data_IF_178966702721
#
_entry.id   IF_178966702721
#
_cell.length_a   1.000
_cell.length_b   1.000
_cell.length_c   1.000
_cell.angle_alpha   90.00
_cell.angle_beta   90.00
_cell.angle_gamma   90.00
#
_symmetry.space_group_name_H-M   'P 1'
#
loop_
_entity.id
_entity.type
_entity.pdbx_description
1 polymer ?
#
# COMPACT_ATOMS: atom_id res chain seq x y z
N UNK A 1 15.82 21.10 -38.76
CA UNK A 1 14.56 21.22 -37.60
C UNK A 1 13.64 20.17 -37.41
N UNK A 2 13.32 19.32 -38.56
CA UNK A 2 12.75 17.86 -38.23
C UNK A 2 13.21 17.50 -37.32
N UNK A 3 14.31 17.26 -36.94
CA UNK A 3 15.27 16.09 -36.33
C UNK A 3 15.12 17.11 -34.69
N UNK A 4 15.16 18.31 -34.37
CA UNK A 4 15.24 18.66 -33.29
C UNK A 4 13.98 18.82 -32.85
N UNK A 5 12.90 18.40 -33.31
CA UNK A 5 11.28 18.73 -33.05
C UNK A 5 11.15 16.76 -32.43
N UNK A 6 12.12 16.20 -33.08
CA UNK A 6 11.64 14.68 -32.83
C UNK A 6 12.20 14.53 -31.46
N UNK A 7 14.01 15.05 -30.76
CA UNK A 7 14.35 14.95 -29.91
C UNK A 7 13.96 15.66 -28.25
N UNK A 8 12.97 17.00 -29.11
CA UNK A 8 12.07 17.77 -27.67
C UNK A 8 10.83 16.64 -27.64
N UNK A 9 10.35 16.06 -28.54
CA UNK A 9 9.27 15.06 -28.62
C UNK A 9 9.57 13.92 -27.46
N UNK A 10 10.86 13.43 -27.54
CA UNK A 10 11.32 12.10 -26.96
C UNK A 10 11.51 12.19 -25.52
N UNK A 11 11.60 13.67 -25.39
CA UNK A 11 12.09 14.43 -23.82
C UNK A 11 11.07 14.48 -22.77
N UNK A 12 10.03 14.52 -23.49
CA UNK A 12 8.71 14.78 -22.89
C UNK A 12 8.09 13.44 -22.24
N UNK A 13 8.20 12.52 -22.79
CA UNK A 13 7.93 11.11 -22.46
C UNK A 13 8.23 10.12 -21.29
N UNK A 14 9.27 11.09 -20.20
CA UNK A 14 9.92 10.31 -19.24
C UNK A 14 9.27 10.65 -17.55
N UNK A 15 8.11 10.89 -17.58
CA UNK A 15 6.77 11.21 -16.65
C UNK A 15 6.16 10.06 -15.93
N UNK A 16 6.29 9.01 -16.30
CA UNK A 16 5.77 8.23 -16.41
C UNK A 16 5.84 7.32 -15.12
N UNK A 17 4.93 7.62 -13.57
CA UNK A 17 5.16 7.50 -12.17
C UNK A 17 4.78 5.94 -12.42
N UNK A 18 4.70 5.10 -12.09
CA UNK A 18 4.40 3.70 -11.16
C UNK A 18 3.22 4.05 -10.19
N UNK A 19 2.38 3.64 -10.26
CA UNK A 19 1.27 3.57 -9.08
C UNK A 19 0.67 2.37 -8.57
N UNK A 20 1.04 1.67 -7.15
CA UNK A 20 0.51 0.46 -7.14
C UNK A 20 -0.40 0.83 -5.43
N UNK A 21 -1.28 -0.16 -5.38
CA UNK A 21 -2.44 -0.21 -4.78
C UNK A 21 -1.48 -0.87 -3.02
N UNK A 22 -1.85 -0.20 -2.14
CA UNK A 22 -1.57 -0.97 -0.55
C UNK A 22 -3.22 -1.20 -0.22
N UNK A 23 -3.13 -2.49 0.79
CA UNK A 23 -3.85 -3.34 1.21
C UNK A 23 -3.88 -3.54 2.50
N UNK A 24 -4.85 -2.86 3.57
CA UNK A 24 -4.93 -3.30 4.93
C UNK A 24 -5.93 -4.51 5.44
N UNK A 25 -5.38 -5.67 5.62
CA UNK A 25 -6.18 -6.21 6.01
C UNK A 25 -6.66 -7.27 7.96
N UNK A 26 -7.29 -7.66 8.22
CA UNK A 26 -7.21 -8.73 9.50
C UNK A 26 -7.29 -10.22 8.94
N UNK A 27 -6.44 -10.62 9.25
CA UNK A 27 -5.79 -12.01 9.04
C UNK A 27 -6.48 -12.84 10.39
N UNK A 28 -7.18 -14.42 9.74
CA UNK A 28 -7.29 -14.90 10.92
C UNK A 28 -7.06 -16.12 10.52
N UNK A 29 -7.07 -17.14 11.25
CA UNK A 29 -6.51 -18.19 10.64
C UNK A 29 -7.96 -18.94 11.15
N UNK A 30 -8.15 -20.49 10.29
CA UNK A 30 -9.10 -21.13 10.11
C UNK A 30 -9.27 -22.39 10.33
N UNK A 31 -7.78 -22.77 11.46
CA UNK A 31 -7.56 -23.87 11.61
C UNK A 31 -8.05 -23.80 13.38
N UNK A 32 -9.18 -24.81 13.69
CA UNK A 32 -9.79 -25.36 15.37
C UNK A 32 -8.67 -25.93 15.88
N UNK A 33 -7.75 -25.11 16.92
CA UNK A 33 -6.85 -25.35 17.08
C UNK A 33 -5.12 -24.89 17.48
N UNK A 34 -4.92 -23.59 16.72
CA UNK A 34 -4.01 -22.48 17.00
C UNK A 34 -5.00 -21.74 17.40
N UNK A 35 -5.23 -21.87 18.93
CA UNK A 35 -5.40 -21.11 20.11
C UNK A 35 -4.64 -19.32 19.93
N UNK A 36 -3.28 -19.83 19.66
CA UNK A 36 -2.25 -18.79 19.48
C UNK A 36 -2.74 -17.49 17.80
N UNK A 37 -2.83 -18.44 17.12
CA UNK A 37 -3.29 -17.04 16.19
C UNK A 37 -4.47 -16.46 16.28
N UNK A 38 -4.49 -15.70 16.92
CA UNK A 38 -5.13 -14.15 17.01
C UNK A 38 -5.30 -13.48 15.74
N UNK A 39 -6.30 -12.68 15.55
CA UNK A 39 -6.75 -11.97 14.45
C UNK A 39 -6.06 -11.32 14.31
N UNK A 40 -5.14 -10.40 13.39
CA UNK A 40 -3.97 -9.34 13.70
C UNK A 40 -4.11 -8.76 12.52
N UNK A 41 -3.46 -7.18 12.20
CA UNK A 41 -3.96 -6.50 11.07
C UNK A 41 -1.94 -6.92 10.46
N UNK A 42 -2.47 -6.32 8.85
CA UNK A 42 -1.30 -6.73 7.96
C UNK A 42 -1.44 -5.77 6.75
N UNK A 43 -0.45 -5.09 6.24
CA UNK A 43 -0.33 -4.20 5.23
C UNK A 43 0.13 -4.61 4.33
N UNK A 44 0.11 -5.07 2.73
CA UNK A 44 0.17 -5.52 2.22
C UNK A 44 -0.19 -5.28 0.11
N UNK A 45 0.97 -5.36 -0.48
CA UNK A 45 0.50 -5.04 -1.83
C UNK A 45 -0.41 -5.88 -2.83
N UNK A 46 -0.26 -7.64 -2.47
CA UNK A 46 -1.06 -8.39 -2.75
C UNK A 46 -2.90 -7.94 -2.49
N UNK A 47 -3.33 -7.69 -3.68
CA UNK A 47 -5.34 -7.70 -3.61
C UNK A 47 -5.53 -9.22 -2.80
N UNK A 48 -6.98 -8.97 -2.19
CA UNK A 48 -7.30 -10.23 -1.69
C UNK A 48 -7.10 -11.53 -2.50
N UNK A 49 -7.53 -11.49 -3.21
CA UNK A 49 -7.11 -13.13 -3.79
C UNK A 49 -6.17 -12.90 -4.21
N UNK A 50 -4.79 -12.56 -4.13
CA UNK A 50 -3.48 -12.59 -4.56
C UNK A 50 -2.73 -12.92 -3.13
N UNK A 51 -3.59 -12.44 -2.03
CA UNK A 51 -2.74 -12.64 -0.58
C UNK A 51 -3.39 -13.42 -0.10
N UNK A 52 -4.61 -14.09 -0.05
CA UNK A 52 -4.85 -15.11 0.29
C UNK A 52 -4.16 -16.50 -0.33
N UNK A 53 -3.95 -16.75 -2.00
CA UNK A 53 -3.02 -17.25 -2.62
C UNK A 53 -1.97 -17.78 -2.41
N UNK A 54 -1.33 -16.89 -1.76
CA UNK A 54 0.14 -16.57 -1.33
C UNK A 54 0.05 -17.38 -0.08
N UNK A 55 -1.02 -17.07 0.89
CA UNK A 55 -0.61 -17.37 2.04
C UNK A 55 -1.71 -19.05 2.86
N UNK A 56 -1.59 -19.94 1.34
CA UNK A 56 -1.93 -21.28 1.98
C UNK A 56 -3.88 -21.38 1.40
N UNK A 57 -4.30 -20.63 0.96
CA UNK A 57 -5.86 -19.99 0.26
C UNK A 57 -7.16 -20.19 1.59
N UNK A 58 -8.09 -19.99 0.65
CA UNK A 58 -9.47 -20.17 1.99
C UNK A 58 -10.09 -20.82 2.75
N UNK A 59 -8.83 -22.29 2.46
CA UNK A 59 -8.82 -23.11 3.59
C UNK A 59 -8.00 -22.80 4.72
N UNK A 60 -6.97 -22.19 4.37
CA UNK A 60 -6.01 -21.95 5.39
C UNK A 60 -6.59 -20.60 6.40
N UNK A 61 -7.04 -19.29 5.96
CA UNK A 61 -6.89 -18.25 6.38
C UNK A 61 -8.18 -17.68 6.08
N UNK A 62 -8.91 -16.96 6.69
CA UNK A 62 -9.67 -15.49 6.27
C UNK A 62 -9.20 -14.49 6.05
N UNK A 63 -9.47 -13.66 5.26
CA UNK A 63 -8.86 -11.71 5.62
C UNK A 63 -10.06 -10.94 4.86
N UNK A 64 -9.89 -10.07 6.13
CA UNK A 64 -11.15 -8.65 5.93
C UNK A 64 -10.68 -7.34 5.36
N UNK A 65 -10.81 -7.37 4.62
CA UNK A 65 -10.39 -5.67 3.86
C UNK A 65 -10.43 -4.82 4.65
N UNK A 66 -9.76 -3.92 5.46
CA UNK A 66 -10.31 -3.11 6.69
C UNK A 66 -10.29 -1.33 5.79
N UNK A 67 -8.74 -1.05 4.38
CA UNK A 67 -8.84 -0.54 3.88
C UNK A 67 -7.63 -0.38 2.78
N UNK A 68 -8.12 0.51 1.80
CA UNK A 68 -6.30 0.31 0.72
C UNK A 68 -6.39 1.60 0.39
N UNK A 69 -5.58 2.35 -0.39
CA UNK A 69 -4.87 3.42 -0.75
C UNK A 69 -4.50 3.13 -2.17
N UNK A 70 -4.19 3.99 -2.95
CA UNK A 70 -2.99 4.14 -3.99
C UNK A 70 -1.71 4.91 -3.30
N UNK A 71 -0.88 4.34 -3.79
CA UNK A 71 -0.01 4.95 -3.61
C UNK A 71 1.39 5.12 -4.96
N UNK A 72 1.88 6.41 -5.34
CA UNK A 72 3.03 6.86 -6.48
C UNK A 72 4.64 6.06 -5.87
N UNK A 73 4.74 5.69 -7.39
CA UNK A 73 5.90 4.96 -6.98
C UNK A 73 6.15 3.79 -7.04
N UNK A 74 7.26 2.58 -6.50
CA UNK A 74 7.29 1.83 -6.42
C UNK A 74 7.60 1.08 -5.10
N UNK A 75 7.21 -0.74 -4.63
CA UNK A 75 7.40 -0.91 -3.26
C UNK A 75 9.00 -2.13 -3.38
N UNK A 76 9.86 -1.71 -4.46
CA UNK A 76 11.16 -2.86 -4.96
C UNK A 76 12.17 -2.08 -4.02
N UNK A 77 13.09 -3.38 -3.46
CA UNK A 77 14.08 -2.57 -2.78
C UNK A 77 14.13 -2.58 -1.42
N UNK A 78 12.87 -3.27 -0.98
CA UNK A 78 12.37 -3.30 0.67
C UNK A 78 12.20 -2.10 1.04
N UNK A 79 11.74 -1.26 -0.17
CA UNK A 79 11.24 0.61 0.35
C UNK A 79 9.46 0.04 1.20
N UNK A 80 9.64 0.72 2.26
CA UNK A 80 8.53 0.76 3.37
C UNK A 80 6.90 1.44 2.10
N UNK A 81 5.99 1.11 2.41
CA UNK A 81 4.62 1.72 1.68
C UNK A 81 4.74 2.72 2.06
N UNK A 82 3.69 3.77 1.43
CA UNK A 82 3.49 5.11 1.85
C UNK A 82 2.39 5.12 2.17
N UNK A 83 2.41 6.41 3.42
CA UNK A 83 1.67 6.39 4.23
C UNK A 83 0.03 6.62 4.38
N UNK A 84 -1.11 6.15 4.32
CA UNK A 84 -2.36 6.08 4.50
C UNK A 84 -2.49 7.10 4.23
N UNK A 85 -4.22 7.63 3.75
CA UNK A 85 -5.34 8.81 3.87
C UNK A 85 -5.09 9.24 5.54
N UNK A 86 -5.32 7.84 6.27
CA UNK A 86 -5.63 8.69 7.87
C UNK A 86 -4.37 8.80 8.55
N UNK A 87 -3.20 8.08 8.32
CA UNK A 87 -1.57 8.03 8.94
C UNK A 87 -1.36 10.08 8.29
N UNK A 88 -1.97 10.02 7.09
CA UNK A 88 -1.58 11.78 6.52
C UNK A 88 -1.72 12.71 7.31
N UNK A 89 -3.64 12.68 7.70
CA UNK A 89 -4.27 13.49 8.28
C UNK A 89 -4.14 13.19 9.89
N UNK A 90 -3.66 12.36 10.72
CA UNK A 90 -2.97 12.38 11.89
C UNK A 90 -2.14 13.32 12.14
N UNK A 91 -0.97 12.93 11.00
CA UNK A 91 -0.01 13.46 11.20
C UNK A 91 0.26 15.16 10.67
N UNK A 92 -0.61 15.65 10.17
CA UNK A 92 -1.14 17.01 9.97
C UNK A 92 -1.68 17.67 11.09
N UNK A 93 -2.75 16.78 11.64
CA UNK A 93 -3.32 17.60 12.50
C UNK A 93 -2.29 17.75 14.15
N UNK A 94 -1.06 17.15 14.24
CA UNK A 94 -0.04 17.02 14.52
C UNK A 94 1.21 18.20 14.91
N UNK A 95 1.23 18.62 13.46
CA UNK A 95 2.06 19.43 12.81
C UNK A 95 1.62 20.72 13.14
N UNK A 96 -0.12 21.07 13.25
CA UNK A 96 -0.81 22.17 13.09
C UNK A 96 -1.37 22.19 14.41
N UNK A 97 -1.47 21.61 15.71
CA UNK A 97 -0.90 21.80 17.44
C UNK A 97 0.21 22.25 17.69
N UNK A 98 1.28 21.76 16.68
CA UNK A 98 2.48 22.27 17.54
C UNK A 98 2.63 23.47 17.58
N UNK A 99 2.36 23.50 16.13
CA UNK A 99 2.53 25.55 15.62
C UNK A 99 1.69 26.57 16.44
N UNK A 100 0.45 26.08 16.70
CA UNK A 100 -0.45 26.61 17.45
C UNK A 100 0.70 26.65 18.93
N UNK A 101 1.25 26.21 19.37
CA UNK A 101 1.60 26.09 20.39
C UNK A 101 3.04 26.66 20.93
N UNK A 102 3.11 27.78 19.68
CA UNK A 102 4.64 27.87 19.54
C UNK A 102 4.43 29.47 19.67
#
# INVERSE_FOLDING_TARGET
>A
MRILGLLILMAIATQVQAEYRVYQYQVISKFPGDYQAKPHVVTSTLDPVSYLAYHGGETSIAVDLMRSWTCVGHTGGLQDYCQSPVERAIAQEKQQTAEVAQ
#
